data_IF_456129402845
#
_entry.id   IF_456129402845
#
_cell.length_a   1.000
_cell.length_b   1.000
_cell.length_c   1.000
_cell.angle_alpha   90.00
_cell.angle_beta   90.00
_cell.angle_gamma   90.00
#
_symmetry.space_group_name_H-M   'P 1'
#
loop_
_entity.id
_entity.type
_entity.pdbx_description
1 polymer ?
#
# COMPACT_ATOMS: atom_id res chain seq x y z
N UNK A 1 -7.88 11.24 18.31
CA UNK A 1 -6.27 10.39 17.62
C UNK A 1 -6.21 10.29 16.20
N UNK A 2 -5.56 11.09 16.03
CA UNK A 2 -5.24 10.81 14.16
C UNK A 2 -4.64 9.87 13.83
N UNK A 3 -4.89 8.91 12.48
CA UNK A 3 -4.36 7.82 12.15
C UNK A 3 -4.28 8.15 10.63
N UNK A 4 -2.37 7.92 10.29
CA UNK A 4 -2.12 7.51 9.08
C UNK A 4 -2.59 6.59 8.43
N UNK A 5 -2.31 6.78 6.89
CA UNK A 5 -2.88 5.31 5.79
C UNK A 5 -1.57 5.79 4.86
N UNK A 6 -1.07 5.06 4.60
CA UNK A 6 -0.04 5.24 3.89
C UNK A 6 -0.65 4.13 2.36
N UNK A 7 -0.25 4.57 1.47
CA UNK A 7 -1.04 4.08 0.37
C UNK A 7 -0.04 4.19 -0.86
N UNK A 8 0.09 3.57 -1.91
CA UNK A 8 1.00 3.87 -2.78
C UNK A 8 -0.20 3.24 -4.41
N UNK A 9 -0.01 4.15 -5.27
CA UNK A 9 -0.92 3.22 -6.48
C UNK A 9 -0.39 2.05 -7.08
N UNK A 10 0.89 2.14 -6.98
CA UNK A 10 1.88 0.93 -7.55
C UNK A 10 1.40 -0.51 -7.09
N UNK A 11 0.84 -0.15 -5.93
CA UNK A 11 0.22 -2.02 -5.30
C UNK A 11 -0.18 -2.70 -5.80
N UNK A 12 -1.09 -1.86 -7.20
CA UNK A 12 -2.08 -2.70 -7.68
C UNK A 12 -1.53 -3.45 -8.76
N UNK A 13 -0.11 -3.21 -8.79
CA UNK A 13 0.68 -3.97 -9.73
C UNK A 13 1.97 -4.98 -9.32
N UNK A 14 1.29 -5.55 -7.60
CA UNK A 14 1.53 -6.54 -7.05
C UNK A 14 0.75 -7.99 -7.23
N UNK A 15 1.14 -8.90 -8.59
CA UNK A 15 -0.33 -9.52 -8.49
C UNK A 15 0.56 -10.65 -9.33
N UNK A 16 0.31 -12.04 -8.58
CA UNK A 16 1.05 -12.92 -9.17
C UNK A 16 0.65 -13.71 -9.98
N UNK A 17 -0.60 -13.57 -10.72
CA UNK A 17 -1.41 -13.62 -11.71
C UNK A 17 -2.63 -14.91 -11.70
N UNK A 18 -3.43 -15.04 -12.50
CA UNK A 18 -4.06 -16.36 -12.28
C UNK A 18 -4.20 -17.77 -11.45
N UNK A 19 -4.93 -18.03 -10.85
CA UNK A 19 -4.83 -19.61 -9.67
C UNK A 19 -4.00 -18.77 -8.13
N UNK A 20 -3.15 -17.81 -8.34
CA UNK A 20 -2.35 -16.89 -7.35
C UNK A 20 -3.55 -16.65 -6.40
N UNK A 21 -3.57 -16.78 -4.62
CA UNK A 21 -4.53 -16.23 -4.39
C UNK A 21 -3.84 -14.19 -3.83
N UNK A 22 -2.76 -13.88 -3.80
CA UNK A 22 -2.60 -12.74 -4.16
C UNK A 22 -2.31 -12.28 -5.76
N UNK A 23 -3.49 -11.49 -5.65
CA UNK A 23 -3.69 -10.28 -6.50
C UNK A 23 -3.64 -8.76 -6.16
N UNK A 24 -3.45 -8.64 -7.35
CA UNK A 24 -3.56 -6.99 -7.07
C UNK A 24 -4.57 -5.85 -7.35
N UNK A 25 -5.71 -6.40 -7.45
CA UNK A 25 -6.78 -5.78 -7.61
C UNK A 25 -7.44 -5.75 -6.23
N UNK A 26 -7.04 -6.37 -4.76
CA UNK A 26 -7.73 -6.26 -3.70
C UNK A 26 -6.94 -4.74 -3.04
N UNK A 27 -5.89 -4.57 -3.16
CA UNK A 27 -5.18 -2.84 -3.09
C UNK A 27 -6.08 -2.02 -3.80
N UNK A 28 -6.54 -1.77 -4.83
CA UNK A 28 -7.91 -0.93 -5.20
C UNK A 28 -8.71 -0.70 -4.83
N UNK A 29 -9.60 -2.18 -5.02
CA UNK A 29 -10.75 -2.16 -3.99
C UNK A 29 -11.17 -2.10 -3.01
N UNK A 30 -9.75 -2.25 -1.88
CA UNK A 30 -9.76 -1.48 -0.77
C UNK A 30 -9.78 0.00 -0.64
N UNK A 31 -8.76 0.32 -1.72
CA UNK A 31 -9.17 2.12 -1.36
C UNK A 31 -10.01 2.83 -2.11
N UNK A 32 -10.65 2.18 -3.10
CA UNK A 32 -11.57 2.63 -3.73
C UNK A 32 -12.72 2.71 -2.37
N UNK A 33 -13.36 1.59 -1.60
CA UNK A 33 -14.00 1.49 -0.70
C UNK A 33 -13.53 2.50 0.51
N UNK A 34 -12.24 2.75 1.04
CA UNK A 34 -11.86 3.88 1.88
C UNK A 34 -12.34 5.10 1.70
N UNK A 35 -12.05 5.38 0.24
CA UNK A 35 -11.99 6.97 -0.48
C UNK A 35 -13.93 7.18 -0.40
N UNK A 36 -14.37 6.36 -0.50
CA UNK A 36 -16.03 5.86 -0.28
C UNK A 36 -16.42 6.58 0.98
N UNK A 37 -16.34 6.17 1.48
CA UNK A 37 -16.72 5.33 3.59
C UNK A 37 -15.98 6.50 4.15
N UNK A 38 -14.63 6.45 4.28
CA UNK A 38 -14.06 7.19 4.95
C UNK A 38 -13.15 8.66 4.58
N UNK A 39 -13.06 8.76 3.47
CA UNK A 39 -12.01 9.41 2.58
C UNK A 39 -12.29 10.83 2.93
N UNK A 40 -13.50 11.33 3.73
CA UNK A 40 -13.80 12.69 3.88
C UNK A 40 -13.47 12.60 5.93
N UNK A 41 -13.33 12.13 6.61
CA UNK A 41 -13.11 11.56 7.75
C UNK A 41 -12.13 12.26 8.32
N UNK A 42 -11.52 13.37 8.75
CA UNK A 42 -10.94 13.83 9.30
C UNK A 42 -10.06 13.01 10.47
N UNK A 43 -10.00 12.07 10.79
CA UNK A 43 -9.53 11.24 11.91
C UNK A 43 -8.51 10.19 10.78
N UNK A 44 -8.48 10.54 9.80
CA UNK A 44 -7.38 9.64 9.23
C UNK A 44 -6.93 10.77 7.83
N UNK A 45 -5.61 10.51 7.73
CA UNK A 45 -4.90 11.10 6.88
C UNK A 45 -4.27 9.91 5.96
N UNK A 46 -4.84 10.37 4.85
CA UNK A 46 -4.07 9.75 3.75
C UNK A 46 -2.40 10.66 3.35
N UNK A 47 -1.65 9.49 3.38
CA UNK A 47 -0.22 9.49 2.85
C UNK A 47 0.15 9.10 1.75
N UNK A 48 0.44 9.46 0.78
CA UNK A 48 1.28 8.92 -0.68
C UNK A 48 2.31 8.44 -0.18
N UNK A 49 2.49 6.81 -0.50
CA UNK A 49 3.71 6.63 -0.54
C UNK A 49 4.89 6.37 -2.24
N UNK A 50 5.73 7.48 -2.46
CA UNK A 50 5.74 7.22 -3.90
C UNK A 50 7.61 6.55 -3.82
N UNK A 51 8.08 6.65 -2.93
CA UNK A 51 8.99 6.58 -2.82
C UNK A 51 9.42 5.08 -2.32
N UNK A 52 9.70 4.18 -2.63
CA UNK A 52 9.83 2.54 -2.58
C UNK A 52 11.30 2.36 -1.33
N UNK A 53 11.62 1.57 -0.52
CA UNK A 53 12.25 1.84 0.24
C UNK A 53 14.01 1.41 -0.37
N UNK A 54 14.63 1.94 -0.02
CA UNK A 54 15.95 1.71 -0.62
C UNK A 54 16.77 0.54 -0.09
N UNK A 55 17.72 -0.08 -0.97
CA UNK A 55 18.51 -1.27 -0.74
C UNK A 55 19.59 -1.12 0.54
N UNK A 56 19.48 0.28 0.59
CA UNK A 56 20.30 0.35 2.51
C UNK A 56 19.59 0.20 3.55
N UNK A 57 18.28 0.34 3.21
CA UNK A 57 17.41 0.62 4.26
C UNK A 57 16.98 -1.34 4.63
N UNK A 58 16.29 -2.47 3.40
CA UNK A 58 16.40 -3.36 3.42
C UNK A 58 17.77 -4.07 3.96
N UNK A 59 18.87 -3.82 3.76
CA UNK A 59 20.15 -4.37 4.57
C UNK A 59 20.44 -4.18 6.12
N UNK A 60 18.86 -3.68 6.48
CA UNK A 60 19.12 -3.24 8.18
C UNK A 60 18.34 -4.69 8.64
N UNK A 61 17.83 -5.74 7.88
CA UNK A 61 17.39 -6.63 8.39
C UNK A 61 17.44 -8.07 7.38
N UNK A 62 18.12 -7.57 6.07
CA UNK A 62 18.13 -8.58 5.07
C UNK A 62 19.83 -8.80 4.92
N UNK A 63 20.47 -10.02 4.63
CA UNK A 63 22.12 -10.31 4.19
C UNK A 63 21.50 -9.90 2.18
N UNK A 64 22.58 -9.28 1.57
CA UNK A 64 22.71 -9.69 0.08
C UNK A 64 23.03 -10.65 0.14
N UNK A 65 22.63 -11.28 -1.34
CA UNK A 65 22.98 -12.73 -1.27
C UNK A 65 24.48 -12.39 -2.55
#
# INVERSE_FOLDING_TARGET
MKTAIIYSDELKNYDFGPGHPFRGDRFASFFQLYEEKLGKNKNFQLIKNSEPASDKELKLWHTQE
#
